data_IF_377966040223
#
_entry.id   IF_377966040223
#
_cell.length_a   1.000
_cell.length_b   1.000
_cell.length_c   1.000
_cell.angle_alpha   90.00
_cell.angle_beta   90.00
_cell.angle_gamma   90.00
#
_symmetry.space_group_name_H-M   'P 1'
#
loop_
_entity.id
_entity.type
_entity.pdbx_description
1 polymer ?
#
# COMPACT_ATOMS: atom_id res chain seq x y z
N UNK A 1 16.24 31.45 -16.55
CA UNK A 1 15.45 30.90 -16.94
C UNK A 1 16.01 29.13 -16.25
N UNK A 2 14.90 28.55 -15.62
CA UNK A 2 15.14 27.13 -14.94
C UNK A 2 15.75 27.19 -13.41
N UNK A 3 14.90 26.81 -12.79
CA UNK A 3 15.12 26.41 -11.12
C UNK A 3 15.23 25.35 -11.40
N UNK A 4 16.56 24.49 -10.55
CA UNK A 4 16.76 23.12 -10.44
C UNK A 4 16.51 22.59 -9.14
N UNK A 5 15.15 22.53 -8.72
CA UNK A 5 14.54 22.09 -6.97
C UNK A 5 14.94 20.29 -7.02
N UNK A 6 15.78 20.68 -5.88
CA UNK A 6 15.59 18.86 -5.70
C UNK A 6 14.25 18.55 -5.26
N UNK A 7 14.00 17.32 -6.23
CA UNK A 7 12.41 17.15 -5.86
C UNK A 7 12.75 16.14 -4.70
N UNK A 8 11.95 16.97 -3.52
CA UNK A 8 11.80 16.57 -2.50
C UNK A 8 11.22 15.19 -2.26
N UNK A 9 11.62 13.58 -2.61
CA UNK A 9 10.96 12.69 -2.79
C UNK A 9 9.89 12.66 -1.39
N UNK A 10 10.05 12.81 -0.30
CA UNK A 10 9.33 13.32 0.80
C UNK A 10 7.69 14.12 0.20
N UNK A 11 7.50 15.07 -0.71
CA UNK A 11 6.31 15.53 -1.21
C UNK A 11 5.80 14.41 -2.37
N UNK A 12 6.76 14.14 -2.98
CA UNK A 12 6.09 13.37 -4.12
C UNK A 12 5.51 11.56 -3.35
N UNK A 13 6.03 11.20 -2.12
CA UNK A 13 5.04 9.86 -1.43
C UNK A 13 4.20 10.84 -1.01
N UNK A 14 4.04 12.01 -0.47
CA UNK A 14 2.65 12.09 -0.11
C UNK A 14 1.33 12.26 -1.25
N UNK A 15 1.83 12.83 -2.45
CA UNK A 15 0.35 12.96 -3.23
C UNK A 15 0.27 11.77 -4.29
N UNK A 16 1.24 10.80 -4.21
CA UNK A 16 1.05 9.23 -4.89
C UNK A 16 0.36 8.25 -3.73
N UNK A 17 0.81 8.78 -2.62
CA UNK A 17 0.72 7.59 -1.68
C UNK A 17 -0.64 7.89 -0.91
N UNK A 18 -1.19 8.92 -0.82
CA UNK A 18 -2.61 9.26 -0.43
C UNK A 18 -3.79 8.64 -1.68
N UNK A 19 -3.58 9.01 -3.16
CA UNK A 19 -4.16 8.32 -3.93
C UNK A 19 -4.51 6.54 -3.73
N UNK A 20 -2.84 6.10 -3.94
CA UNK A 20 -3.05 4.80 -3.20
C UNK A 20 -3.50 3.95 -1.86
N UNK A 21 -3.48 4.91 -1.41
CA UNK A 21 -4.10 4.61 0.25
C UNK A 21 -5.65 4.57 -0.26
N UNK A 22 -6.74 5.27 -0.77
CA UNK A 22 -7.83 5.25 -1.24
C UNK A 22 -7.75 3.56 -1.83
N UNK A 23 -6.81 3.58 -3.08
CA UNK A 23 -7.11 2.21 -3.02
C UNK A 23 -7.16 1.15 -2.76
N UNK A 24 -5.60 0.86 -1.57
CA UNK A 24 -5.66 0.12 -0.90
C UNK A 24 -6.45 -0.20 0.36
N UNK A 25 -7.33 1.08 1.00
CA UNK A 25 -8.23 0.90 2.02
C UNK A 25 -9.45 0.12 1.13
N UNK A 26 -10.02 0.50 -0.26
CA UNK A 26 -10.99 0.05 -0.85
C UNK A 26 -10.74 -1.48 -1.25
N UNK A 27 -9.65 -2.04 -1.49
CA UNK A 27 -9.81 -3.04 -1.84
C UNK A 27 -9.71 -4.08 -0.54
N UNK A 28 -9.03 -3.42 0.55
CA UNK A 28 -8.74 -4.28 1.69
C UNK A 28 -10.16 -4.75 2.44
N UNK A 29 -10.95 -3.71 2.32
CA UNK A 29 -12.69 -3.18 2.95
C UNK A 29 -13.29 -4.41 1.90
N UNK A 30 -12.61 -4.40 0.79
CA UNK A 30 -13.53 -5.56 -0.18
C UNK A 30 -12.94 -6.86 -0.09
N UNK A 31 -11.72 -7.47 0.09
CA UNK A 31 -11.24 -8.46 1.08
C UNK A 31 -11.41 -8.49 2.17
N UNK A 32 -11.87 -7.87 3.04
CA UNK A 32 -12.54 -8.06 4.09
C UNK A 32 -14.03 -8.70 4.50
N UNK A 33 -14.95 -7.93 3.24
CA UNK A 33 -16.10 -8.43 3.14
C UNK A 33 -16.30 -9.51 2.14
N UNK A 34 -15.49 -9.75 1.55
CA UNK A 34 -15.12 -11.31 1.30
C UNK A 34 -14.66 -12.36 1.95
N UNK A 35 -14.77 -12.35 3.35
CA UNK A 35 -14.00 -12.94 4.88
C UNK A 35 -12.51 -13.37 4.33
N UNK A 36 -11.62 -12.82 3.35
CA UNK A 36 -10.34 -12.70 3.18
C UNK A 36 -9.93 -12.09 4.43
N UNK A 37 -8.68 -13.01 5.33
CA UNK A 37 -7.76 -12.57 6.38
C UNK A 37 -6.75 -12.52 6.01
N UNK A 38 -5.69 -12.88 4.79
CA UNK A 38 -4.69 -12.32 4.13
C UNK A 38 -4.63 -12.20 2.64
N UNK A 39 -4.12 -11.15 2.47
CA UNK A 39 -3.83 -11.35 1.13
C UNK A 39 -1.96 -10.87 0.51
N UNK A 40 -2.12 -11.12 -0.65
CA UNK A 40 0.08 -11.42 -0.99
C UNK A 40 -0.12 -10.00 -1.56
N UNK A 41 1.57 -9.47 -1.47
CA UNK A 41 1.61 -8.57 -2.55
C UNK A 41 1.44 -8.82 -3.77
N UNK A 42 1.87 -10.15 -4.30
CA UNK A 42 1.77 -10.28 -5.73
C UNK A 42 -0.06 -10.24 -6.08
N UNK A 43 -0.74 -10.24 -5.16
CA UNK A 43 -2.55 -10.61 -5.30
C UNK A 43 -2.72 -8.98 -5.24
N UNK A 44 -2.20 -7.90 -4.70
CA UNK A 44 -2.14 -6.66 -4.73
C UNK A 44 -1.82 -6.28 -5.68
N UNK A 45 -0.55 -6.68 -6.63
CA UNK A 45 0.18 -5.98 -7.32
C UNK A 45 -1.00 -6.59 -8.81
N UNK A 46 -1.26 -7.64 -8.73
CA UNK A 46 -2.65 -7.74 -10.21
C UNK A 46 -3.44 -7.29 -9.93
N UNK A 47 -3.90 -6.74 -8.80
CA UNK A 47 -5.43 -6.04 -8.72
C UNK A 47 -5.20 -4.63 -9.23
N UNK A 48 -3.98 -3.96 -8.47
CA UNK A 48 -3.65 -2.49 -8.71
C UNK A 48 -3.28 -2.36 -10.02
N UNK A 49 -2.59 -3.84 -10.89
CA UNK A 49 -1.59 -3.53 -11.56
C UNK A 49 -0.25 -2.18 -11.39
N UNK A 50 0.22 -2.71 -9.90
CA UNK A 50 1.04 -2.04 -9.56
C UNK A 50 2.26 -3.08 -9.06
N UNK A 51 3.36 -2.81 -9.12
CA UNK A 51 4.97 -3.27 -9.29
C UNK A 51 4.66 -4.29 -7.57
N UNK A 52 5.12 -5.73 -7.02
CA UNK A 52 4.76 -5.82 -5.61
C UNK A 52 5.59 -5.28 -4.85
N UNK A 53 6.86 -5.27 -5.59
CA UNK A 53 7.76 -4.39 -4.93
C UNK A 53 7.59 -2.99 -3.97
N UNK A 54 6.70 -2.45 -5.06
CA UNK A 54 6.36 -1.42 -4.67
C UNK A 54 5.13 -1.08 -3.45
N UNK A 55 4.72 -1.85 -3.29
CA UNK A 55 3.48 -2.04 -2.90
C UNK A 55 4.22 -2.45 -1.44
N UNK A 56 5.15 -3.26 -1.35
CA UNK A 56 6.10 -4.00 -0.54
C UNK A 56 6.90 -2.63 -0.03
N UNK A 57 7.29 -1.81 -0.73
CA UNK A 57 8.13 -0.15 -0.14
C UNK A 57 6.91 0.76 0.27
N UNK A 58 5.99 0.71 -0.15
CA UNK A 58 4.39 1.85 0.49
C UNK A 58 4.32 1.27 1.54
N UNK A 59 4.25 -0.11 1.81
CA UNK A 59 3.19 -0.55 3.20
C UNK A 59 4.63 -0.41 4.16
N UNK A 60 5.78 -1.18 3.65
CA UNK A 60 7.00 -0.51 4.82
C UNK A 60 7.09 0.40 5.07
N UNK A 61 6.44 1.87 4.53
CA UNK A 61 6.66 3.18 4.90
C UNK A 61 5.45 3.63 5.83
N UNK A 62 4.66 2.70 6.44
CA UNK A 62 3.46 2.64 7.44
C UNK A 62 3.94 1.39 8.33
N UNK A 63 4.81 0.75 8.28
CA UNK A 63 4.96 -0.37 9.28
C UNK A 63 5.61 -1.75 8.71
N UNK A 64 5.64 -2.78 9.75
CA UNK A 64 5.91 -3.98 9.41
C UNK A 64 4.49 -4.74 9.48
N UNK A 65 3.86 -4.69 8.08
CA UNK A 65 2.57 -5.99 8.17
C UNK A 65 3.09 -6.60 6.95
N UNK A 66 3.32 -7.78 6.98
CA UNK A 66 3.96 -9.07 6.41
C UNK A 66 4.65 -9.82 7.03
N UNK A 67 3.86 -11.24 6.96
CA UNK A 67 5.20 -12.10 7.39
C UNK A 67 5.33 -13.03 6.50
N UNK A 68 6.54 -13.29 6.38
CA UNK A 68 7.13 -13.87 5.42
C UNK A 68 6.59 -15.74 4.92
N UNK A 69 6.04 -15.65 3.63
CA UNK A 69 5.20 -16.94 3.37
C UNK A 69 3.56 -16.33 3.60
N UNK A 70 3.27 -15.62 4.54
CA UNK A 70 1.82 -15.41 5.21
C UNK A 70 0.90 -14.57 4.57
N UNK A 71 1.84 -13.54 4.17
CA UNK A 71 1.20 -12.12 3.65
C UNK A 71 1.03 -11.32 4.49
N UNK A 72 0.57 -10.34 3.75
CA UNK A 72 -0.92 -8.79 4.51
C UNK A 72 -1.88 -9.34 5.39
N UNK A 73 -1.98 -9.27 6.52
CA UNK A 73 -2.93 -9.72 7.53
C UNK A 73 -4.65 -8.26 7.05
N UNK A 74 -5.42 -8.32 6.35
CA UNK A 74 -6.24 -7.31 5.64
C UNK A 74 -6.99 -6.66 6.81
N UNK A 75 -7.53 -6.83 7.91
CA UNK A 75 -7.84 -6.19 8.72
C UNK A 75 -6.68 -5.53 9.75
N UNK A 76 -5.66 -6.20 10.47
CA UNK A 76 -4.57 -5.26 10.79
C UNK A 76 -3.72 -4.20 9.60
N UNK A 77 -3.73 -4.41 8.06
CA UNK A 77 -2.94 -3.48 7.47
C UNK A 77 -4.27 -2.19 6.93
N UNK A 78 -5.79 -2.62 7.27
CA UNK A 78 -6.77 -1.16 7.07
C UNK A 78 -6.57 -0.35 8.32
N UNK A 79 -6.50 -1.27 9.17
CA UNK A 79 -6.23 -0.59 10.67
C UNK A 79 -5.31 0.39 10.35
N UNK A 80 -3.85 0.02 10.23
CA UNK A 80 -2.68 0.88 10.22
C UNK A 80 -2.86 2.27 8.95
N UNK A 81 -3.64 1.88 8.03
CA UNK A 81 -4.00 2.70 6.91
C UNK A 81 -5.09 3.93 7.27
N UNK A 82 -5.57 3.73 8.03
CA UNK A 82 -6.77 4.90 8.58
C UNK A 82 -6.44 5.11 10.05
N UNK A 83 -5.05 5.20 10.51
CA UNK A 83 -4.61 5.46 11.69
C UNK A 83 -3.58 6.78 11.31
#
# INVERSE_FOLDING_TARGET
MSQNRPTNDRDVISELTTGRLSVYLRCLTYLESHGQQTVSSAELAERFHLNSAQIRKDLACFGEFGTRGVGYNVSRLKEHLVR
#
